data_IF_956145827372
#
_entry.id   IF_956145827372
#
_cell.length_a   1.000
_cell.length_b   1.000
_cell.length_c   1.000
_cell.angle_alpha   90.00
_cell.angle_beta   90.00
_cell.angle_gamma   90.00
#
_symmetry.space_group_name_H-M   'P 1'
#
loop_
_entity.id
_entity.type
_entity.pdbx_description
1 polymer ?
#
# COMPACT_ATOMS: atom_id res chain seq x y z
N UNK A 1 -1.45 11.35 -10.85
CA UNK A 1 -0.89 12.06 -9.53
C UNK A 1 -2.06 11.82 -8.84
N UNK A 2 -3.19 12.64 -8.77
CA UNK A 2 -4.06 12.81 -8.01
C UNK A 2 -4.52 11.47 -7.51
N UNK A 3 -4.27 10.15 -8.15
CA UNK A 3 -4.64 9.11 -7.48
C UNK A 3 -3.59 8.54 -6.62
N UNK A 4 -2.39 8.71 -7.45
CA UNK A 4 -1.25 8.40 -5.94
C UNK A 4 -1.66 9.18 -4.90
N UNK A 5 -1.39 9.97 -4.54
CA UNK A 5 -1.37 11.00 -3.30
C UNK A 5 -2.62 10.82 -2.68
N UNK A 6 -4.03 10.70 -3.20
CA UNK A 6 -5.06 9.91 -2.63
C UNK A 6 -5.01 8.84 -2.14
N UNK A 7 -4.01 7.74 -2.61
CA UNK A 7 -4.22 6.38 -2.09
C UNK A 7 -2.87 6.36 -0.93
N UNK A 8 -2.09 7.14 -1.18
CA UNK A 8 -0.75 7.39 0.22
C UNK A 8 -1.71 8.02 1.21
N UNK A 9 -3.03 8.92 1.38
CA UNK A 9 -3.63 9.32 2.25
C UNK A 9 -4.37 8.09 3.01
N UNK A 10 -5.16 7.33 1.88
CA UNK A 10 -5.72 5.94 2.33
C UNK A 10 -5.01 4.98 3.61
N UNK A 11 -3.70 4.97 2.56
CA UNK A 11 -2.36 4.45 3.31
C UNK A 11 -1.96 4.74 4.58
N UNK A 12 -1.88 5.45 4.67
CA UNK A 12 -1.70 6.53 6.09
C UNK A 12 -2.83 6.61 7.07
N UNK A 13 -3.83 6.69 6.62
CA UNK A 13 -5.25 6.46 7.85
C UNK A 13 -5.33 4.98 8.13
N UNK A 14 -5.23 4.17 6.90
CA UNK A 14 -4.96 2.86 7.14
C UNK A 14 -3.77 2.53 8.04
N UNK A 15 -2.66 2.84 8.37
CA UNK A 15 -1.35 2.16 9.20
C UNK A 15 -1.77 2.89 10.74
N UNK A 16 -2.86 4.27 11.00
CA UNK A 16 -3.21 4.64 11.87
C UNK A 16 -4.22 4.09 12.36
N UNK A 17 -4.73 3.80 11.68
CA UNK A 17 -6.07 2.41 12.09
C UNK A 17 -5.33 1.34 13.10
N UNK A 18 -4.54 0.62 12.44
CA UNK A 18 -4.19 -0.29 12.72
C UNK A 18 -2.88 -0.16 14.26
N UNK A 19 -2.48 1.18 13.98
CA UNK A 19 -1.40 1.02 14.79
C UNK A 19 -2.85 1.41 16.50
N UNK A 20 -3.46 2.39 16.02
CA UNK A 20 -4.53 2.49 17.38
C UNK A 20 -4.64 0.62 18.26
N UNK A 21 -4.60 -0.27 17.03
CA UNK A 21 -5.32 -1.90 17.32
C UNK A 21 -3.97 -1.97 18.27
N UNK A 22 -2.70 -2.03 17.62
CA UNK A 22 -1.52 -2.28 18.31
C UNK A 22 -1.16 -1.57 19.52
N UNK A 23 -1.35 -0.50 20.05
CA UNK A 23 -1.34 -0.26 20.64
C UNK A 23 -2.75 -0.16 21.93
N UNK A 24 -3.92 -0.38 21.70
CA UNK A 24 -4.87 -0.61 22.52
C UNK A 24 -5.02 -2.15 23.32
N UNK A 25 -4.94 -3.15 22.31
CA UNK A 25 -4.66 -4.76 22.41
C UNK A 25 -4.00 -5.12 24.04
N UNK A 26 -4.24 -5.86 24.37
CA UNK A 26 -3.79 -6.59 25.61
C UNK A 26 -2.96 -7.99 25.53
N UNK A 27 -4.25 -8.58 24.59
CA UNK A 27 -3.63 -10.11 23.63
C UNK A 27 -2.33 -9.97 23.08
N UNK A 28 -1.30 -10.73 23.77
CA UNK A 28 0.07 -10.32 22.34
C UNK A 28 -0.19 -10.63 21.16
N UNK A 29 -0.80 -12.22 21.20
CA UNK A 29 -1.42 -12.28 19.61
C UNK A 29 -1.79 -11.60 18.68
N UNK A 30 -3.17 -10.76 19.02
CA UNK A 30 -3.70 -9.68 18.44
C UNK A 30 -2.82 -8.57 18.55
N UNK A 31 -1.64 -8.24 19.21
CA UNK A 31 -0.46 -7.46 18.80
C UNK A 31 0.20 -8.00 18.02
N UNK A 32 0.56 -8.77 17.75
CA UNK A 32 1.78 -9.02 16.81
C UNK A 32 0.69 -9.19 15.45
N UNK A 33 -0.41 -9.77 15.47
CA UNK A 33 -0.85 -9.68 14.41
C UNK A 33 -1.08 -8.29 13.65
N UNK A 34 -1.59 -7.23 14.66
CA UNK A 34 -1.54 -5.88 13.98
C UNK A 34 -0.35 -4.95 13.94
N UNK A 35 0.74 -5.70 14.39
CA UNK A 35 1.95 -5.04 14.01
C UNK A 35 2.58 -5.69 13.20
N UNK A 36 2.53 -6.63 12.58
CA UNK A 36 2.56 -7.19 11.13
C UNK A 36 1.74 -6.41 9.79
N UNK A 37 0.46 -6.37 10.35
CA UNK A 37 -0.38 -5.63 9.20
C UNK A 37 0.13 -4.13 9.26
N UNK A 38 0.59 -3.43 9.97
CA UNK A 38 1.35 -2.58 10.26
C UNK A 38 2.72 -2.00 9.81
N UNK A 39 3.27 -3.02 10.10
CA UNK A 39 5.32 -2.99 8.88
C UNK A 39 4.50 -3.04 7.65
N UNK A 40 3.60 -4.20 6.97
CA UNK A 40 3.11 -4.23 5.51
C UNK A 40 2.50 -2.84 4.77
N UNK A 41 2.13 -2.07 5.64
CA UNK A 41 1.26 -0.67 4.92
C UNK A 41 2.45 0.43 5.68
N UNK A 42 3.62 0.32 5.66
CA UNK A 42 4.80 1.14 5.89
C UNK A 42 5.97 0.72 4.69
N UNK A 43 5.83 -0.34 4.14
CA UNK A 43 6.15 -0.82 3.11
C UNK A 43 5.57 -0.45 1.94
N UNK A 44 4.24 -0.24 2.03
CA UNK A 44 3.32 0.30 0.97
C UNK A 44 3.64 1.88 0.79
N UNK A 45 3.52 2.61 1.86
CA UNK A 45 3.87 3.90 2.17
C UNK A 45 5.46 4.48 1.20
N UNK A 46 6.41 3.89 2.12
CA UNK A 46 7.72 4.22 1.31
C UNK A 46 7.19 4.12 -0.57
N UNK A 47 6.78 2.65 -0.80
CA UNK A 47 7.13 2.74 -2.38
C UNK A 47 5.80 3.67 -2.94
N UNK A 48 5.16 4.16 -2.36
CA UNK A 48 4.24 5.52 -2.52
C UNK A 48 4.81 6.53 -2.88
N UNK A 49 5.64 6.87 -1.79
CA UNK A 49 6.38 8.18 -1.97
C UNK A 49 7.48 7.90 -2.77
N UNK A 50 8.08 7.15 -2.97
CA UNK A 50 9.03 6.63 -3.75
C UNK A 50 8.76 6.66 -5.21
N UNK A 51 7.66 6.19 -5.60
CA UNK A 51 6.61 6.67 -6.86
C UNK A 51 6.12 8.46 -6.75
N UNK A 52 5.81 8.72 -6.31
CA UNK A 52 5.93 10.64 -5.88
C UNK A 52 6.99 11.15 -6.58
N UNK A 53 7.78 10.86 -5.86
CA UNK A 53 9.15 11.39 -5.80
C UNK A 53 9.90 11.48 -7.02
N UNK A 54 9.53 9.96 -7.76
CA UNK A 54 10.00 9.60 -9.26
C UNK A 54 9.04 10.20 -10.44
N UNK A 55 8.00 10.39 -9.85
CA UNK A 55 6.59 10.98 -10.99
C UNK A 55 7.60 12.64 -10.74
N UNK A 56 7.75 13.13 -9.76
CA UNK A 56 8.21 15.02 -9.86
C UNK A 56 9.26 15.16 -11.18
N UNK A 57 10.63 13.96 -10.98
CA UNK A 57 11.69 14.05 -11.15
C UNK A 57 11.84 13.71 -12.61
N UNK A 58 10.80 12.13 -13.54
CA UNK A 58 11.10 11.66 -14.45
C UNK A 58 10.27 11.47 -15.59
N UNK A 59 10.56 11.77 -16.76
CA UNK A 59 9.11 11.83 -17.49
C UNK A 59 8.79 10.51 -17.53
N UNK A 60 9.44 9.41 -17.49
CA UNK A 60 9.11 8.39 -17.34
C UNK A 60 8.02 7.62 -16.59
N UNK A 61 8.90 8.32 -15.36
CA UNK A 61 7.67 8.26 -14.13
C UNK A 61 6.04 8.71 -14.47
N UNK A 62 6.48 9.83 -14.83
CA UNK A 62 4.73 10.64 -15.71
C UNK A 62 4.14 9.43 -16.51
N UNK A 63 4.54 9.07 -17.43
CA UNK A 63 4.18 8.24 -18.11
C UNK A 63 3.69 7.21 -17.97
N UNK A 64 4.37 6.26 -17.31
CA UNK A 64 4.17 5.31 -16.32
C UNK A 64 2.88 5.26 -15.60
N UNK A 65 2.80 6.05 -14.26
CA UNK A 65 1.90 5.94 -13.83
C UNK A 65 0.57 6.90 -13.96
N UNK A 66 0.64 7.98 -15.30
CA UNK A 66 -0.27 8.61 -15.79
C UNK A 66 -1.33 7.27 -16.78
N UNK A 67 -0.18 5.99 -16.68
CA UNK A 67 -1.50 5.07 -17.71
C UNK A 67 -2.82 4.41 -16.76
N UNK A 68 -3.87 4.19 -17.80
CA UNK A 68 -4.87 4.08 -17.30
C UNK A 68 -5.09 2.81 -16.63
N UNK A 69 -4.28 1.73 -16.83
CA UNK A 69 -4.22 0.56 -16.12
C UNK A 69 -3.53 0.96 -14.30
N UNK A 70 -2.20 1.88 -14.33
CA UNK A 70 -2.16 2.38 -12.78
C UNK A 70 -3.05 3.04 -12.07
N UNK A 71 -4.00 4.10 -12.86
CA UNK A 71 -5.02 5.02 -12.07
C UNK A 71 -6.36 3.98 -11.68
N UNK A 72 -6.55 2.62 -12.33
CA UNK A 72 -7.25 1.97 -12.24
C UNK A 72 -6.97 1.19 -10.76
N UNK A 73 -5.62 0.92 -10.92
CA UNK A 73 -5.30 0.31 -9.78
C UNK A 73 -5.19 1.22 -8.47
N UNK A 74 -4.59 1.51 -8.84
CA UNK A 74 -4.83 2.74 -7.44
C UNK A 74 -6.24 3.00 -7.21
N UNK A 75 -7.08 3.19 -7.40
CA UNK A 75 -8.46 3.60 -7.44
C UNK A 75 -8.93 2.07 -6.90
N UNK A 76 -8.83 1.02 -7.50
CA UNK A 76 -9.43 -0.29 -6.99
C UNK A 76 -9.08 -0.13 -5.42
N UNK A 77 -7.19 0.24 -4.83
CA UNK A 77 -6.39 -0.04 -4.01
C UNK A 77 -6.85 0.69 -2.94
N UNK A 78 -7.29 2.35 -3.26
CA UNK A 78 -7.86 3.38 -2.56
C UNK A 78 -9.49 2.86 -1.85
N UNK A 79 -10.55 2.22 -2.61
CA UNK A 79 -11.32 1.76 -2.12
C UNK A 79 -11.18 0.63 -1.37
N UNK A 80 -10.44 -0.48 -1.69
CA UNK A 80 -10.46 -2.01 -0.73
C UNK A 80 -9.76 -1.52 0.14
N UNK A 81 -8.58 -1.15 0.50
CA UNK A 81 -7.40 -0.82 1.66
C UNK A 81 -8.33 -0.53 2.57
N UNK A 82 -8.88 0.11 2.89
CA UNK A 82 -9.56 1.13 4.05
C UNK A 82 -10.48 -0.05 4.35
N UNK A 83 -11.58 -0.70 3.50
CA UNK A 83 -12.82 -1.76 4.21
C UNK A 83 -12.08 -2.54 4.64
N UNK A 84 -11.01 -3.46 4.50
CA UNK A 84 -10.19 -4.59 4.36
C UNK A 84 -9.95 -4.31 6.41
N UNK A 85 -9.13 -2.77 6.46
CA UNK A 85 -8.56 -2.33 7.77
C UNK A 85 -9.44 -2.26 8.53
N UNK A 86 -10.83 -1.28 8.16
CA UNK A 86 -11.79 -1.36 9.16
C UNK A 86 -12.54 -2.73 9.59
N UNK A 87 -12.62 -3.42 8.39
CA UNK A 87 -12.76 -5.21 8.53
C UNK A 87 -12.17 -5.70 9.70
N UNK A 88 -10.95 -5.63 9.81
CA UNK A 88 -10.30 -6.24 10.65
C UNK A 88 -10.46 -5.45 12.29
N UNK A 89 -10.45 -4.02 12.14
CA UNK A 89 -10.58 -3.44 13.84
C UNK A 89 -11.79 -3.98 14.30
N UNK A 90 -12.61 -3.56 13.25
CA UNK A 90 -14.09 -4.04 14.06
C UNK A 90 -14.41 -4.91 14.40
N UNK A 91 -13.44 -6.19 14.15
CA UNK A 91 -13.53 -8.08 14.79
C UNK A 91 -12.69 -7.91 15.59
N UNK A 92 -11.45 -6.78 15.98
CA UNK A 92 -10.55 -7.18 16.78
C UNK A 92 -11.14 -7.33 18.03
N UNK A 93 -12.20 -6.60 18.63
CA UNK A 93 -13.30 -6.87 19.69
C UNK A 93 -13.98 -7.80 19.85
N UNK A 94 -14.71 -8.46 18.62
CA UNK A 94 -15.63 -9.26 18.61
C UNK A 94 -15.53 -10.42 18.18
N UNK A 95 -14.15 -11.31 17.61
CA UNK A 95 -13.87 -12.13 17.47
C UNK A 95 -12.70 -12.73 18.58
N UNK A 96 -12.80 -14.01 18.56
CA UNK A 96 -11.33 -14.52 19.02
C UNK A 96 -10.40 -14.43 18.53
N UNK A 97 -8.85 -15.04 18.97
CA UNK A 97 -7.67 -14.59 18.23
C UNK A 97 -7.63 -15.60 16.67
N UNK A 98 -8.49 -16.89 16.80
CA UNK A 98 -7.73 -17.56 15.73
C UNK A 98 -8.74 -17.10 14.20
N UNK A 99 -10.25 -16.53 14.59
CA UNK A 99 -10.98 -15.91 13.75
C UNK A 99 -10.77 -14.71 13.35
N UNK A 100 -10.13 -13.71 14.47
CA UNK A 100 -9.66 -12.65 13.80
C UNK A 100 -8.64 -12.60 13.07
N UNK A 101 -7.20 -13.68 13.30
CA UNK A 101 -6.05 -14.33 12.68
C UNK A 101 -6.70 -14.01 11.17
N UNK A 102 -7.49 -15.02 10.77
CA UNK A 102 -7.93 -14.73 9.07
C UNK A 102 -8.32 -13.62 8.23
N UNK A 103 -8.92 -12.31 9.24
CA UNK A 103 -8.84 -11.33 8.65
C UNK A 103 -7.65 -10.46 8.34
N UNK A 104 -6.90 -10.65 8.96
CA UNK A 104 -5.37 -10.42 9.30
C UNK A 104 -4.71 -10.70 8.31
N UNK A 105 -4.49 -12.42 7.69
CA UNK A 105 -3.99 -12.58 6.67
C UNK A 105 -4.57 -12.20 5.12
N UNK A 106 -6.23 -12.17 5.60
CA UNK A 106 -6.23 -11.56 4.03
C UNK A 106 -5.90 -10.01 3.86
N UNK A 107 -6.05 -9.73 4.78
CA UNK A 107 -5.50 -7.64 4.86
C UNK A 107 -4.02 -7.86 4.30
N UNK A 108 -2.91 -8.33 5.10
CA UNK A 108 -1.78 -8.65 4.48
C UNK A 108 -1.08 -9.00 3.25
N UNK A 109 -2.05 -10.33 2.89
CA UNK A 109 -1.76 -10.35 1.67
C UNK A 109 -2.53 -9.67 0.53
N UNK A 110 -3.47 -8.84 1.00
CA UNK A 110 -3.73 -7.91 0.04
C UNK A 110 -2.90 -6.47 0.18
N UNK A 111 -2.40 -6.47 1.15
CA UNK A 111 -1.09 -5.49 1.37
C UNK A 111 0.03 -5.61 0.63
N UNK A 112 0.48 -6.97 0.66
CA UNK A 112 1.62 -7.50 -0.16
C UNK A 112 1.59 -7.54 -1.42
N UNK A 113 0.45 -8.01 -1.80
CA UNK A 113 -0.11 -7.77 -3.35
C UNK A 113 0.23 -6.32 -3.95
N UNK A 114 -0.36 -4.87 -3.18
CA UNK A 114 -0.18 -3.68 -3.24
C UNK A 114 1.54 -3.62 -3.43
N UNK A 115 1.96 -4.05 -2.50
CA UNK A 115 3.64 -3.64 -2.10
C UNK A 115 4.08 -4.53 -3.37
N UNK A 116 4.05 -5.47 -3.92
CA UNK A 116 4.70 -6.10 -5.26
C UNK A 116 4.38 -5.58 -6.40
N UNK A 117 3.20 -4.48 -6.56
CA UNK A 117 2.99 -4.25 -8.16
C UNK A 117 3.53 -2.84 -7.95
N UNK A 118 3.22 -2.18 -6.48
CA UNK A 118 4.00 -0.75 -6.75
C UNK A 118 5.80 -0.96 -6.52
N UNK A 119 6.43 -2.50 -6.40
CA UNK A 119 7.73 -2.43 -6.22
C UNK A 119 8.29 -2.52 -8.11
N UNK A 120 7.47 -3.15 -8.67
CA UNK A 120 7.55 -3.69 -10.31
C UNK A 120 7.14 -2.03 -10.75
N UNK A 121 6.23 -1.24 -10.42
CA UNK A 121 6.56 -0.08 -11.06
C UNK A 121 7.79 0.81 -11.10
N UNK A 122 8.15 0.50 -9.47
CA UNK A 122 9.66 1.52 -9.50
C UNK A 122 10.89 0.67 -10.45
N UNK A 123 10.71 -0.49 -10.42
CA UNK A 123 11.88 -0.95 -11.39
C UNK A 123 11.58 -0.82 -12.91
N UNK A 124 10.56 -0.77 -13.26
CA UNK A 124 9.78 -0.72 -14.65
C UNK A 124 10.41 1.16 -14.93
N UNK A 125 10.44 1.85 -14.40
CA UNK A 125 10.90 3.52 -13.79
C UNK A 125 12.25 3.73 -13.51
N UNK A 126 12.67 2.67 -13.03
CA UNK A 126 14.43 2.74 -13.32
C UNK A 126 14.70 2.18 -14.23
N UNK A 127 14.38 0.83 -15.04
CA UNK A 127 14.99 0.35 -16.20
C UNK A 127 14.55 1.24 -17.11
N UNK A 128 13.23 1.84 -17.49
CA UNK A 128 13.07 2.72 -18.45
C UNK A 128 13.70 3.84 -18.79
N UNK A 129 14.24 4.35 -17.62
CA UNK A 129 15.29 5.65 -17.21
C UNK A 129 16.45 5.53 -17.64
N UNK A 130 17.06 4.25 -17.55
CA UNK A 130 18.65 3.80 -17.96
C UNK A 130 18.79 3.79 -19.47
N UNK A 131 17.41 3.48 -20.53
CA UNK A 131 17.72 3.06 -21.83
C UNK A 131 18.56 4.21 -22.63
N UNK A 132 19.55 4.61 -23.46
CA UNK A 132 19.54 5.41 -24.13
C UNK A 132 19.09 6.00 -25.04
N UNK A 133 18.39 7.44 -25.04
CA UNK A 133 18.02 8.30 -25.97
C UNK A 133 18.50 8.02 -27.30
N UNK A 134 17.39 7.96 -28.29
CA UNK A 134 18.00 7.57 -29.55
C UNK A 134 18.62 8.89 -29.99
N UNK A 135 19.57 9.19 -30.93
CA UNK A 135 20.02 10.55 -31.17
C UNK A 135 19.03 10.75 -31.66
N UNK A 136 19.16 12.20 -31.62
CA UNK A 136 18.36 13.67 -31.90
C UNK A 136 18.99 13.79 -33.07
N UNK A 137 17.81 13.76 -34.81
CA UNK A 137 18.60 14.53 -35.74
C UNK A 137 18.23 15.58 -35.92
#
# INVERSE_FOLDING_TARGET
>A
MRELRSFLGKVMNAKRELKEVYYTTRSPDKKEDAKEAVAALIGVQRLTEDLIESWRNSRTAKRILSDRKAEISLKKWAMGLPKRVEDYRSKTKKLDQEKLHRFQEVLVRYTEEISQNLAAWVEDIVNLSELPRPPKE
#
